data_IF_153708769275
#
_entry.id   IF_153708769275
#
_cell.length_a   1.000
_cell.length_b   1.000
_cell.length_c   1.000
_cell.angle_alpha   90.00
_cell.angle_beta   90.00
_cell.angle_gamma   90.00
#
_symmetry.space_group_name_H-M   'P 1'
#
loop_
_entity.id
_entity.type
_entity.pdbx_description
1 polymer ?
#
# COMPACT_ATOMS: atom_id res chain seq x y z
N UNK A 1 -1.07 -30.36 -16.61
CA UNK A 1 -1.21 -28.94 -16.77
C UNK A 1 -2.90 -28.21 -17.06
N UNK A 2 -2.41 -27.33 -16.41
CA UNK A 2 -3.89 -26.20 -16.95
C UNK A 2 -3.48 -24.73 -17.20
N UNK A 3 -4.49 -24.11 -17.40
CA UNK A 3 -4.72 -23.01 -17.91
C UNK A 3 -4.56 -21.83 -16.49
N UNK A 4 -3.94 -20.74 -17.14
CA UNK A 4 -3.14 -19.73 -15.84
C UNK A 4 -4.74 -19.29 -15.03
N UNK A 5 -5.49 -18.57 -16.39
CA UNK A 5 -6.99 -18.39 -15.65
C UNK A 5 -7.76 -19.31 -14.96
N UNK A 6 -7.42 -20.67 -15.24
CA UNK A 6 -8.03 -21.81 -13.94
C UNK A 6 -7.13 -21.97 -12.75
N UNK A 7 -5.60 -21.49 -13.02
CA UNK A 7 -5.30 -21.86 -11.77
C UNK A 7 -5.38 -20.30 -10.66
N UNK A 8 -5.85 -19.60 -11.32
CA UNK A 8 -6.26 -17.73 -10.19
C UNK A 8 -7.44 -18.23 -9.65
N UNK A 9 -8.47 -19.29 -10.46
CA UNK A 9 -10.02 -19.34 -10.14
C UNK A 9 -9.78 -20.40 -9.15
N UNK A 10 -8.97 -21.41 -9.15
CA UNK A 10 -8.68 -22.45 -8.14
C UNK A 10 -7.95 -21.45 -6.62
N UNK A 11 -7.35 -20.82 -6.87
CA UNK A 11 -6.39 -19.65 -5.81
C UNK A 11 -7.65 -19.48 -5.05
N UNK A 12 -8.76 -18.42 -5.75
CA UNK A 12 -9.73 -17.50 -5.32
C UNK A 12 -10.41 -18.23 -4.33
N UNK A 13 -10.93 -19.50 -4.70
CA UNK A 13 -11.74 -20.69 -4.09
C UNK A 13 -10.95 -21.35 -2.98
N UNK A 14 -9.68 -20.70 -2.92
CA UNK A 14 -9.11 -21.31 -2.13
C UNK A 14 -8.45 -20.54 -0.36
N UNK A 15 -9.67 -19.74 -0.12
CA UNK A 15 -8.56 -18.77 1.19
C UNK A 15 -8.87 -19.30 2.28
N UNK A 16 -8.05 -19.29 3.38
CA UNK A 16 -7.61 -19.07 4.52
C UNK A 16 -7.86 -17.98 5.07
N UNK A 17 -8.25 -18.07 6.50
CA UNK A 17 -8.48 -16.64 7.44
C UNK A 17 -7.15 -16.50 7.47
N UNK A 18 -7.19 -15.12 7.92
CA UNK A 18 -5.98 -14.41 8.33
C UNK A 18 -6.90 -13.48 9.73
N UNK A 19 -6.06 -13.70 10.72
CA UNK A 19 -6.73 -13.40 12.04
C UNK A 19 -6.25 -11.75 11.92
N UNK A 20 -7.57 -11.04 12.77
CA UNK A 20 -7.24 -8.98 12.92
C UNK A 20 -6.48 -8.80 14.46
N UNK A 21 -5.78 -8.18 14.53
CA UNK A 21 -4.99 -7.57 15.39
C UNK A 21 -5.10 -6.21 16.03
N UNK A 22 -5.16 -5.44 16.93
CA UNK A 22 -5.51 -3.88 17.17
C UNK A 22 -4.10 -3.45 17.43
N UNK A 23 -3.72 -1.95 16.71
CA UNK A 23 -2.53 -1.98 16.86
C UNK A 23 -2.26 -0.32 17.11
N UNK A 24 -1.26 0.08 17.47
CA UNK A 24 -1.62 1.86 17.10
C UNK A 24 -1.29 2.42 15.94
N UNK A 25 -2.08 3.07 16.05
CA UNK A 25 -2.06 3.97 14.87
C UNK A 25 -0.66 4.38 13.61
N UNK A 26 0.35 4.74 14.81
CA UNK A 26 1.25 4.68 14.74
C UNK A 26 2.47 4.43 14.45
N UNK A 27 2.34 2.72 14.71
CA UNK A 27 2.87 1.32 13.97
C UNK A 27 2.31 0.48 13.09
N UNK A 28 1.48 1.01 11.91
CA UNK A 28 0.88 0.70 10.67
C UNK A 28 1.34 0.65 9.55
N UNK A 29 2.63 1.29 9.21
CA UNK A 29 2.95 1.61 8.11
C UNK A 29 2.53 -0.01 7.54
N UNK A 30 2.39 0.20 5.78
CA UNK A 30 2.40 -1.30 5.37
C UNK A 30 2.05 -2.05 6.29
N UNK A 31 0.48 -1.89 6.96
CA UNK A 31 -0.50 -2.78 7.74
C UNK A 31 -1.81 -2.79 6.35
N UNK A 32 -2.37 -3.88 6.31
CA UNK A 32 -3.50 -3.54 5.57
C UNK A 32 -5.07 -3.59 6.69
N UNK A 33 -5.81 -3.02 6.59
CA UNK A 33 -6.93 -2.56 7.47
C UNK A 33 -7.79 -3.74 7.14
N UNK A 34 -8.29 -4.38 8.87
CA UNK A 34 -9.60 -5.06 8.67
C UNK A 34 -10.65 -4.64 8.71
N UNK A 35 -10.55 -3.40 9.08
CA UNK A 35 -12.18 -2.68 9.10
C UNK A 35 -12.13 -1.11 8.46
N UNK A 36 -13.28 -0.53 8.49
CA UNK A 36 -13.18 0.94 7.89
C UNK A 36 -12.75 1.66 8.93
N UNK A 37 -11.89 2.43 8.67
CA UNK A 37 -11.26 3.96 9.76
C UNK A 37 -12.03 4.91 9.20
N UNK A 38 -12.90 5.61 10.41
CA UNK A 38 -13.49 6.98 10.34
C UNK A 38 -12.58 8.32 11.37
N UNK A 39 -13.05 9.06 10.99
CA UNK A 39 -12.49 10.55 11.53
C UNK A 39 -13.06 10.40 13.12
N UNK A 40 -12.81 10.63 14.40
CA UNK A 40 -13.22 10.81 15.69
C UNK A 40 -13.67 12.14 15.52
N UNK A 41 -13.03 13.36 15.14
CA UNK A 41 -13.26 14.27 15.24
C UNK A 41 -12.95 15.31 13.62
N UNK A 42 -13.32 16.64 14.05
CA UNK A 42 -14.22 17.36 12.35
C UNK A 42 -12.65 17.87 12.84
N UNK A 43 -11.97 18.29 11.66
CA UNK A 43 -10.51 18.87 10.95
C UNK A 43 -10.82 20.02 10.25
N UNK A 44 -10.73 21.07 10.73
CA UNK A 44 -10.55 21.64 11.63
C UNK A 44 -10.96 21.65 12.72
N UNK A 45 -10.53 21.25 14.29
CA UNK A 45 -11.44 20.89 15.26
C UNK A 45 -12.41 21.93 15.64
N UNK A 46 -11.91 23.29 15.10
CA UNK A 46 -12.98 24.51 15.32
C UNK A 46 -12.87 25.61 14.32
N UNK A 47 -13.99 26.77 14.13
CA UNK A 47 -13.47 27.63 13.39
C UNK A 47 -12.26 28.47 13.37
N UNK A 48 -11.18 28.05 12.43
CA UNK A 48 -9.94 29.06 12.68
C UNK A 48 -9.61 30.08 11.34
N UNK A 49 -8.92 30.86 11.92
CA UNK A 49 -8.38 31.80 10.50
C UNK A 49 -7.57 31.32 9.77
N UNK A 50 -7.74 31.73 8.86
CA UNK A 50 -6.52 31.17 7.61
C UNK A 50 -5.48 32.85 7.63
N UNK A 51 -5.61 33.57 7.99
CA UNK A 51 -4.38 34.87 8.04
C UNK A 51 -4.50 35.31 9.09
N UNK A 52 -3.22 35.80 9.71
CA UNK A 52 -3.29 36.79 10.86
C UNK A 52 -3.88 38.19 10.32
N UNK A 53 -4.63 39.08 11.48
CA UNK A 53 -5.24 39.74 11.44
C UNK A 53 -6.39 39.88 13.05
N UNK A 54 -7.85 40.38 12.26
CA UNK A 54 -8.11 40.59 13.83
C UNK A 54 -9.54 40.20 13.29
N UNK A 55 -9.98 39.38 14.42
CA UNK A 55 -11.53 38.75 14.37
C UNK A 55 -12.69 40.03 14.96
N UNK A 56 -13.72 40.17 14.50
CA UNK A 56 -14.53 41.10 14.85
C UNK A 56 -16.21 40.29 14.17
N UNK A 57 -16.81 40.87 14.85
CA UNK A 57 -18.42 40.62 14.40
C UNK A 57 -19.11 41.34 13.17
N UNK A 58 -19.29 40.63 12.21
CA UNK A 58 -19.47 41.45 10.69
C UNK A 58 -20.57 42.34 10.99
N UNK A 59 -21.44 41.92 12.01
CA UNK A 59 -22.67 42.56 11.95
C UNK A 59 -22.86 43.76 12.59
N UNK A 60 -21.79 44.49 13.47
CA UNK A 60 -21.12 45.69 13.91
C UNK A 60 -20.59 46.68 12.59
N UNK A 61 -20.36 45.89 11.45
CA UNK A 61 -19.46 46.84 10.40
C UNK A 61 -20.52 47.50 9.37
N UNK A 62 -22.34 46.80 9.71
CA UNK A 62 -22.98 47.24 8.92
C UNK A 62 -23.07 49.14 8.88
N UNK A 63 -23.76 49.17 7.79
CA UNK A 63 -23.63 50.76 7.51
C UNK A 63 -22.14 51.70 7.71
N UNK A 64 -20.65 51.12 7.69
CA UNK A 64 -19.69 51.04 7.87
C UNK A 64 -19.42 51.77 6.19
N UNK A 65 -18.78 53.58 6.43
CA UNK A 65 -18.23 53.40 4.96
C UNK A 65 -16.84 54.38 5.33
N UNK A 66 -16.12 55.17 4.04
CA UNK A 66 -15.31 55.91 4.51
C UNK A 66 -15.37 57.10 4.88
N UNK A 67 -16.69 57.42 5.41
CA UNK A 67 -17.42 58.69 5.82
C UNK A 67 -17.68 58.58 6.98
N UNK A 68 -18.94 57.06 7.20
CA UNK A 68 -18.78 56.63 8.99
C UNK A 68 -17.96 55.74 9.33
N UNK A 69 -16.49 55.61 9.86
CA UNK A 69 -15.58 54.86 10.28
C UNK A 69 -16.00 54.90 11.79
N UNK A 70 -15.79 53.32 12.06
CA UNK A 70 -15.62 53.00 14.03
C UNK A 70 -14.34 52.07 13.97
N UNK A 71 -13.94 52.76 15.45
CA UNK A 71 -13.01 52.07 16.25
C UNK A 71 -13.39 51.01 17.02
N UNK A 72 -12.81 49.91 16.39
CA UNK A 72 -12.96 48.59 17.24
C UNK A 72 -12.29 48.19 18.15
N UNK A 73 -12.24 48.31 19.73
CA UNK A 73 -11.20 47.93 20.72
C UNK A 73 -10.35 46.61 20.79
N UNK A 74 -9.27 46.35 20.84
CA UNK A 74 -8.41 45.57 20.41
C UNK A 74 -8.17 45.09 22.10
N UNK A 75 -9.20 43.83 22.08
CA UNK A 75 -8.99 43.09 23.30
C UNK A 75 -8.00 42.59 23.75
N UNK A 76 -7.30 41.33 23.25
CA UNK A 76 -6.24 40.46 23.88
C UNK A 76 -5.96 40.36 21.80
N UNK A 77 -4.57 39.45 22.37
CA UNK A 77 -4.14 38.61 20.83
C UNK A 77 -4.23 37.02 21.10
N UNK A 78 -4.86 36.26 20.59
CA UNK A 78 -5.26 35.15 20.29
C UNK A 78 -4.00 33.91 19.68
N UNK A 79 -3.10 33.79 19.89
CA UNK A 79 -2.07 32.85 18.85
C UNK A 79 -2.75 31.39 18.95
N UNK A 80 -2.45 30.78 17.86
CA UNK A 80 -2.46 29.16 17.84
C UNK A 80 -2.06 28.14 18.70
N UNK A 81 -2.83 27.58 19.20
CA UNK A 81 -2.98 26.92 20.53
C UNK A 81 -3.17 27.33 22.18
N UNK A 82 -4.09 28.85 21.87
CA UNK A 82 -4.11 29.83 23.20
C UNK A 82 -5.91 29.07 23.00
N UNK A 83 -6.36 29.32 24.22
CA UNK A 83 -7.69 29.18 24.67
C UNK A 83 -8.54 30.44 23.93
N UNK A 84 -9.25 30.46 23.06
CA UNK A 84 -9.95 30.94 22.41
C UNK A 84 -11.41 31.65 23.86
N UNK A 85 -11.21 31.37 24.67
CA UNK A 85 -12.62 32.07 25.84
C UNK A 85 -12.10 33.70 25.72
N UNK A 86 -13.00 34.65 25.67
CA UNK A 86 -13.05 36.07 26.34
C UNK A 86 -14.44 36.30 27.13
N UNK A 87 -14.57 36.70 28.02
CA UNK A 87 -15.26 37.10 29.02
C UNK A 87 -15.84 38.73 28.71
N UNK A 88 -17.32 39.01 28.58
CA UNK A 88 -17.74 40.75 28.73
C UNK A 88 -17.65 41.12 27.22
N UNK A 89 -17.43 40.56 26.07
CA UNK A 89 -17.62 41.21 25.39
C UNK A 89 -18.08 42.16 24.77
N UNK A 90 -18.49 43.56 24.66
CA UNK A 90 -18.90 44.61 24.64
C UNK A 90 -18.95 45.05 22.99
N UNK A 91 -19.83 45.75 22.70
CA UNK A 91 -20.00 46.10 21.17
C UNK A 91 -18.46 46.82 20.52
N UNK A 92 -18.63 46.75 19.47
CA UNK A 92 -17.20 47.54 18.80
C UNK A 92 -16.06 47.61 19.28
N UNK A 93 -15.69 45.93 19.30
CA UNK A 93 -14.70 45.23 19.65
C UNK A 93 -13.75 44.16 18.49
N UNK A 94 -12.56 44.08 19.23
CA UNK A 94 -11.74 42.76 18.30
C UNK A 94 -11.49 41.91 18.64
N UNK A 95 -10.40 41.12 18.30
CA UNK A 95 -9.03 39.86 18.90
C UNK A 95 -8.18 40.58 18.01
N UNK A 96 -7.04 40.27 17.90
CA UNK A 96 -5.79 39.83 16.72
C UNK A 96 -5.78 38.95 17.65
N UNK A 97 -5.63 38.11 16.06
CA UNK A 97 -5.77 36.70 15.55
C UNK A 97 -4.70 35.88 14.84
N UNK A 98 -3.72 35.12 15.36
CA UNK A 98 -2.85 34.54 14.45
C UNK A 98 -3.40 33.36 13.70
N UNK A 99 -2.71 32.99 12.33
CA UNK A 99 -3.01 32.08 11.36
C UNK A 99 -2.85 31.09 12.24
N UNK A 100 -4.01 30.05 12.17
CA UNK A 100 -4.39 28.75 12.54
C UNK A 100 -5.26 28.56 14.28
N UNK A 101 -5.37 29.95 14.70
CA UNK A 101 -5.62 30.07 15.84
C UNK A 101 -7.47 30.16 15.65
N UNK A 102 -8.13 29.73 16.96
CA UNK A 102 -9.48 29.42 16.79
C UNK A 102 -10.25 30.73 17.06
N UNK A 103 -11.73 30.95 16.69
CA UNK A 103 -12.28 32.29 16.46
C UNK A 103 -12.60 31.96 17.68
N UNK A 104 -12.73 33.09 18.47
CA UNK A 104 -13.76 33.22 19.59
C UNK A 104 -14.92 34.03 19.50
N UNK A 105 -16.13 32.75 19.81
CA UNK A 105 -17.75 32.65 19.33
C UNK A 105 -18.43 33.96 19.49
N UNK A 106 -17.71 35.20 19.53
CA UNK A 106 -18.20 36.56 19.71
C UNK A 106 -18.16 37.23 18.36
N UNK A 107 -16.74 36.08 17.49
CA UNK A 107 -16.51 37.10 15.90
C UNK A 107 -17.07 35.87 15.35
N UNK A 108 -17.15 36.33 14.26
CA UNK A 108 -17.50 35.65 12.87
C UNK A 108 -16.86 36.27 11.20
N UNK A 109 -15.83 36.96 11.17
CA UNK A 109 -15.48 37.62 10.34
C UNK A 109 -13.87 38.36 10.85
N UNK A 110 -12.88 37.89 9.91
CA UNK A 110 -11.42 38.21 9.50
C UNK A 110 -11.09 39.17 8.73
N UNK A 111 -10.47 40.43 9.44
CA UNK A 111 -9.51 41.36 8.49
C UNK A 111 -8.25 41.03 8.69
N UNK A 112 -7.26 40.67 7.60
CA UNK A 112 -6.30 40.20 7.57
C UNK A 112 -5.31 41.86 8.09
N UNK A 113 -4.20 41.72 8.77
CA UNK A 113 -3.59 42.69 9.11
C UNK A 113 -3.23 43.68 8.00
N UNK A 114 -2.94 43.53 6.88
CA UNK A 114 -2.19 44.40 5.89
C UNK A 114 -3.82 45.33 5.21
N UNK A 115 -5.02 45.17 5.58
CA UNK A 115 -6.19 45.97 5.17
C UNK A 115 -6.89 46.58 6.79
N UNK A 116 -5.73 46.82 7.71
CA UNK A 116 -6.11 47.54 9.03
C UNK A 116 -5.44 49.19 9.16
N UNK A 117 -6.00 49.67 9.62
CA UNK A 117 -5.81 50.62 9.61
C UNK A 117 -5.56 50.68 11.39
N UNK A 118 -5.05 51.44 12.09
CA UNK A 118 -4.26 51.12 13.83
C UNK A 118 -4.52 52.77 14.20
N UNK A 119 -5.13 52.54 15.46
CA UNK A 119 -5.49 54.34 16.09
C UNK A 119 -4.89 53.86 17.81
N UNK A 120 -4.46 54.74 18.26
CA UNK A 120 -3.45 55.66 17.76
C UNK A 120 -2.44 55.49 16.77
N UNK A 121 -1.57 54.64 16.15
CA UNK A 121 -0.66 53.89 15.54
C UNK A 121 -0.18 52.90 15.48
N UNK A 122 0.20 52.51 14.86
CA UNK A 122 1.03 50.39 14.32
C UNK A 122 1.16 50.04 15.44
N UNK A 123 2.21 50.92 15.91
CA UNK A 123 3.56 50.80 17.28
C UNK A 123 2.81 50.85 18.97
N UNK A 124 1.83 51.08 18.78
CA UNK A 124 0.84 50.85 20.37
C UNK A 124 -0.57 50.75 19.53
N UNK A 125 -1.13 50.15 19.12
CA UNK A 125 -2.26 49.83 18.48
C UNK A 125 -3.26 49.49 19.61
N UNK A 126 -3.94 50.65 20.49
CA UNK A 126 -5.23 50.23 21.23
C UNK A 126 -6.34 49.97 20.50
N UNK A 127 -6.85 50.34 19.31
CA UNK A 127 -8.05 50.21 18.16
C UNK A 127 -7.75 49.80 16.61
N UNK A 128 -8.29 49.57 16.12
CA UNK A 128 -8.36 49.18 14.45
C UNK A 128 -9.40 50.00 13.82
N UNK A 129 -9.50 50.98 12.87
CA UNK A 129 -10.88 51.62 12.69
C UNK A 129 -11.07 50.83 11.29
N UNK A 130 -12.60 50.30 11.28
CA UNK A 130 -13.19 49.98 9.83
C UNK A 130 -13.82 50.81 9.15
N UNK A 131 -13.45 51.14 8.03
CA UNK A 131 -14.28 51.93 7.48
C UNK A 131 -15.13 51.19 5.92
N UNK A 132 -15.78 49.98 6.23
CA UNK A 132 -16.46 49.48 4.98
C UNK A 132 -17.12 48.05 5.82
N UNK A 133 -18.01 47.62 5.18
CA UNK A 133 -18.69 46.53 5.54
C UNK A 133 -18.02 45.58 5.48
N UNK A 134 -17.83 44.51 6.45
CA UNK A 134 -17.25 43.13 6.00
C UNK A 134 -18.13 42.00 5.86
N UNK A 135 -18.09 41.42 5.39
CA UNK A 135 -18.87 40.06 5.17
C UNK A 135 -18.83 39.19 6.21
N UNK A 136 -19.75 38.79 6.09
CA UNK A 136 -19.74 37.04 7.58
C UNK A 136 -18.72 36.15 6.69
N UNK A 137 -18.06 35.48 7.35
CA UNK A 137 -17.35 34.28 7.33
C UNK A 137 -16.31 34.86 6.79
N UNK A 138 -15.85 35.94 6.46
CA UNK A 138 -14.47 35.97 5.45
C UNK A 138 -13.56 36.12 6.39
N UNK A 139 -12.41 34.99 5.24
CA UNK A 139 -11.50 34.49 6.10
C UNK A 139 -11.52 33.42 7.64
N UNK A 140 -12.46 32.82 7.16
CA UNK A 140 -12.92 31.64 7.89
C UNK A 140 -13.03 30.27 7.52
N UNK A 141 -11.78 29.64 8.22
CA UNK A 141 -11.62 28.21 7.87
C UNK A 141 -13.17 27.52 8.83
N UNK A 142 -13.65 27.15 8.29
CA UNK A 142 -15.08 26.57 9.32
C UNK A 142 -14.54 24.44 10.09
N UNK A 143 -14.76 24.86 11.18
CA UNK A 143 -14.33 23.51 11.32
C UNK A 143 -14.94 22.06 10.48
N UNK A 144 -14.33 21.14 10.31
CA UNK A 144 -14.93 20.17 9.85
C UNK A 144 -14.57 20.41 8.07
N UNK A 145 -14.59 21.64 7.83
CA UNK A 145 -14.07 21.53 6.50
C UNK A 145 -13.20 20.95 5.59
N UNK A 146 -12.40 20.05 5.96
CA UNK A 146 -11.84 19.19 5.29
C UNK A 146 -11.89 17.66 5.52
N UNK A 147 -12.38 17.55 7.14
CA UNK A 147 -12.66 16.20 7.88
C UNK A 147 -13.83 16.28 8.78
N UNK A 148 -14.90 15.89 8.44
CA UNK A 148 -15.86 15.93 9.55
C UNK A 148 -16.16 14.74 10.10
N UNK A 149 -16.21 14.73 11.65
CA UNK A 149 -16.69 13.47 12.60
C UNK A 149 -17.45 12.23 12.23
N UNK A 150 -17.00 10.72 11.87
CA UNK A 150 -17.71 10.08 11.28
C UNK A 150 -17.23 9.92 9.80
N UNK A 151 -16.63 10.92 9.02
CA UNK A 151 -16.74 10.79 7.65
C UNK A 151 -15.41 9.30 7.69
N UNK A 152 -15.32 8.72 6.32
CA UNK A 152 -14.50 7.78 6.50
C UNK A 152 -13.31 8.32 6.14
N UNK A 153 -11.80 7.72 6.60
CA UNK A 153 -10.87 8.31 6.35
C UNK A 153 -9.98 6.79 4.94
N UNK A 154 -10.39 5.57 5.06
CA UNK A 154 -9.80 4.58 5.14
C UNK A 154 -10.55 3.35 4.86
N UNK A 155 -10.97 2.30 3.59
CA UNK A 155 -11.62 1.31 3.87
C UNK A 155 -10.95 0.28 4.09
N UNK A 156 -11.35 -0.74 4.46
CA UNK A 156 -10.96 -2.07 4.73
C UNK A 156 -10.36 -2.67 3.68
N UNK A 157 -9.59 -3.61 4.00
CA UNK A 157 -8.49 -4.76 2.68
C UNK A 157 -7.48 -2.96 2.10
N UNK A 158 -7.26 -2.09 2.85
CA UNK A 158 -6.29 -0.84 1.98
C UNK A 158 -5.16 -0.96 2.90
N UNK A 159 -4.17 -1.14 2.10
CA UNK A 159 -2.76 -1.11 2.44
C UNK A 159 -2.62 0.57 2.98
N UNK A 160 -2.33 1.06 4.52
CA UNK A 160 -1.45 1.68 5.48
C UNK A 160 -0.54 2.75 4.74
N UNK A 161 -0.52 3.47 4.06
CA UNK A 161 0.89 4.30 3.43
C UNK A 161 1.04 5.49 4.91
N UNK A 162 2.09 6.13 4.30
CA UNK A 162 2.58 7.17 4.67
C UNK A 162 1.82 8.65 5.28
N UNK A 163 0.53 8.61 4.00
CA UNK A 163 -0.02 10.03 3.98
C UNK A 163 -1.21 9.15 5.03
N UNK A 164 -1.81 8.30 5.07
CA UNK A 164 -2.40 7.70 6.05
C UNK A 164 -2.01 7.94 7.62
N UNK A 165 -0.55 7.70 7.84
CA UNK A 165 -0.69 7.66 9.44
C UNK A 165 -0.50 9.54 9.63
N UNK A 166 -0.16 9.93 8.62
CA UNK A 166 -0.28 11.42 8.80
C UNK A 166 -2.09 12.15 8.98
N UNK A 167 -2.96 11.48 8.27
CA UNK A 167 -4.05 11.83 8.48
C UNK A 167 -4.78 11.16 10.06
N UNK A 168 -4.21 9.76 10.05
CA UNK A 168 -4.52 9.66 11.72
C UNK A 168 -4.22 10.10 12.49
N UNK A 169 -3.02 10.91 12.88
CA UNK A 169 -2.28 11.57 14.15
C UNK A 169 -2.91 13.53 14.33
N UNK A 170 -3.42 13.65 12.73
CA UNK A 170 -3.84 14.85 12.74
C UNK A 170 -5.69 14.96 13.27
N UNK A 171 -6.20 13.79 12.94
CA UNK A 171 -7.85 13.16 13.69
C UNK A 171 -7.54 12.80 14.94
N UNK A 172 -6.76 12.48 15.46
CA UNK A 172 -6.27 11.58 16.59
C UNK A 172 -6.65 10.35 17.02
N UNK A 173 -6.56 9.90 15.76
CA UNK A 173 -6.93 7.73 15.28
C UNK A 173 -5.55 7.42 16.43
N UNK A 174 -6.04 7.13 17.54
CA UNK A 174 -4.87 5.95 17.82
C UNK A 174 -4.44 4.44 18.36
N UNK A 175 -5.86 4.16 18.20
CA UNK A 175 -5.38 2.33 17.68
C UNK A 175 -6.35 1.73 16.56
N UNK A 176 -6.27 1.02 15.64
CA UNK A 176 -6.49 0.66 14.43
C UNK A 176 -6.82 -0.88 14.34
N UNK A 177 -8.04 -1.70 13.59
CA UNK A 177 -7.87 -2.72 13.58
C UNK A 177 -7.40 -3.12 12.20
N UNK A 178 -6.36 -3.90 11.95
CA UNK A 178 -5.72 -4.55 11.08
C UNK A 178 -5.58 -5.85 10.82
N UNK A 179 -5.10 -6.41 9.43
CA UNK A 179 -4.98 -8.27 9.68
C UNK A 179 -3.94 -8.38 10.11
N UNK A 180 -3.70 -9.31 11.02
CA UNK A 180 -2.39 -9.88 10.83
C UNK A 180 -1.52 -9.92 9.18
N UNK A 181 0.11 -9.75 9.30
CA UNK A 181 0.79 -9.84 8.72
C UNK A 181 0.75 -11.48 8.07
N UNK A 182 0.60 -12.17 6.99
CA UNK A 182 0.49 -13.57 6.92
C UNK A 182 1.77 -13.98 7.17
N UNK A 183 2.25 -14.75 8.06
CA UNK A 183 3.36 -15.85 8.09
C UNK A 183 3.79 -16.83 7.10
N UNK A 184 4.80 -16.69 6.43
CA UNK A 184 5.42 -17.72 5.45
C UNK A 184 6.63 -18.27 6.02
N UNK A 185 6.61 -19.93 6.11
CA UNK A 185 8.02 -20.66 5.98
C UNK A 185 8.34 -20.93 4.84
N UNK A 186 9.59 -20.86 4.50
CA UNK A 186 10.19 -20.37 3.15
C UNK A 186 11.14 -21.87 3.18
N UNK A 187 11.19 -22.67 2.43
CA UNK A 187 12.03 -24.13 2.49
C UNK A 187 12.76 -24.13 1.01
N UNK A 188 13.96 -23.72 0.73
CA UNK A 188 15.00 -24.67 -0.25
C UNK A 188 15.31 -25.23 -0.64
N UNK A 189 15.03 -26.29 -1.56
CA UNK A 189 15.36 -28.21 -1.82
C UNK A 189 16.26 -27.84 -2.97
N UNK A 190 16.90 -29.37 -2.79
CA UNK A 190 18.45 -29.21 -3.76
C UNK A 190 19.37 -29.36 -3.33
N UNK A 191 20.51 -30.67 -3.17
CA UNK A 191 21.64 -30.54 -2.66
C UNK A 191 22.19 -29.81 -3.14
N UNK A 192 22.23 -29.32 -3.98
CA UNK A 192 22.97 -27.99 -4.92
C UNK A 192 23.39 -26.53 -4.23
N UNK A 193 22.14 -26.73 -3.19
CA UNK A 193 22.03 -25.09 -2.63
C UNK A 193 22.78 -25.04 -1.48
N UNK A 194 23.10 -24.18 -1.36
CA UNK A 194 24.30 -23.34 -0.18
C UNK A 194 24.02 -22.10 0.54
N UNK A 195 24.02 -21.63 1.66
CA UNK A 195 24.04 -21.12 2.16
C UNK A 195 25.14 -19.79 2.39
N UNK A 196 26.08 -20.72 2.40
CA UNK A 196 27.92 -20.15 1.87
C UNK A 196 27.93 -19.03 0.72
N UNK A 197 29.02 -18.59 1.05
CA UNK A 197 29.48 -17.34 -0.15
C UNK A 197 30.48 -18.33 -0.91
N UNK A 198 31.95 -18.74 -0.69
CA UNK A 198 32.48 -19.76 -1.05
C UNK A 198 31.93 -21.15 -1.27
N UNK A 199 31.90 -21.24 -2.26
CA UNK A 199 31.03 -22.84 -2.80
C UNK A 199 31.61 -23.05 -4.25
N UNK A 200 32.03 -24.35 -4.51
CA UNK A 200 32.51 -24.61 -5.64
C UNK A 200 31.54 -24.68 -6.81
N UNK A 201 32.11 -24.86 -7.91
CA UNK A 201 31.36 -24.58 -9.51
C UNK A 201 29.59 -25.05 -9.39
N UNK A 202 29.77 -26.90 -8.65
CA UNK A 202 28.64 -27.49 -9.07
C UNK A 202 27.69 -27.26 -7.77
N UNK A 203 27.92 -25.98 -7.11
CA UNK A 203 26.79 -25.45 -6.20
C UNK A 203 25.85 -24.10 -6.42
N UNK A 204 25.18 -23.87 -5.87
CA UNK A 204 24.33 -22.46 -6.20
C UNK A 204 23.88 -22.49 -5.17
N UNK A 205 24.14 -20.64 -5.17
CA UNK A 205 23.78 -20.38 -3.92
C UNK A 205 22.33 -19.80 -3.58
N UNK A 206 21.69 -20.14 -2.45
CA UNK A 206 20.34 -19.85 -1.67
C UNK A 206 19.82 -18.39 -2.27
N UNK A 207 19.58 -17.88 -3.55
CA UNK A 207 18.85 -16.73 -3.99
C UNK A 207 17.71 -16.58 -3.17
N UNK A 208 17.34 -17.43 -4.32
CA UNK A 208 15.37 -17.21 -3.88
C UNK A 208 14.79 -16.97 -2.08
N UNK A 209 15.10 -17.90 -1.38
CA UNK A 209 14.63 -17.46 -0.12
C UNK A 209 15.15 -15.84 0.59
N UNK A 210 16.58 -15.58 -0.07
CA UNK A 210 16.81 -14.15 0.40
C UNK A 210 16.10 -12.90 -0.56
N UNK A 211 15.75 -13.21 -1.50
CA UNK A 211 14.73 -12.35 -2.55
C UNK A 211 13.47 -12.44 -2.26
N UNK A 212 12.71 -13.18 -1.51
CA UNK A 212 11.48 -13.40 -1.15
C UNK A 212 11.61 -12.60 0.58
N UNK A 213 12.50 -13.31 1.10
CA UNK A 213 12.55 -12.89 2.45
C UNK A 213 12.65 -10.80 2.56
N UNK A 214 13.48 -10.37 1.71
CA UNK A 214 13.61 -9.33 0.85
C UNK A 214 12.24 -8.29 0.92
N UNK A 215 11.66 -9.17 -0.03
CA UNK A 215 9.98 -8.62 -0.29
C UNK A 215 9.17 -8.09 0.78
N UNK A 216 9.31 -8.83 2.00
CA UNK A 216 8.96 -9.05 2.87
C UNK A 216 8.77 -8.00 3.81
N UNK A 217 10.13 -6.78 4.05
CA UNK A 217 10.62 -6.04 4.84
C UNK A 217 9.80 -5.25 4.41
N UNK A 218 9.29 -4.57 2.92
CA UNK A 218 8.34 -3.72 2.89
C UNK A 218 7.19 -3.88 2.03
N UNK A 219 6.44 -5.20 2.27
CA UNK A 219 5.01 -5.47 2.21
C UNK A 219 4.38 -5.66 3.23
N UNK A 220 3.15 -6.86 3.21
CA UNK A 220 2.60 -6.72 4.49
C UNK A 220 2.42 -8.53 4.79
N UNK A 221 3.30 -8.64 4.86
CA UNK A 221 3.43 -10.25 4.69
C UNK A 221 4.82 -10.16 5.42
N UNK A 222 4.82 -11.91 6.36
CA UNK A 222 6.46 -11.85 6.96
C UNK A 222 7.07 -13.46 6.28
N UNK A 223 7.97 -13.14 6.30
CA UNK A 223 8.91 -14.62 5.66
C UNK A 223 10.32 -14.85 6.69
N UNK A 224 9.82 -16.38 7.17
CA UNK A 224 10.91 -16.90 7.84
C UNK A 224 12.07 -18.34 6.89
N UNK A 225 13.39 -18.17 6.68
CA UNK A 225 13.67 -19.44 6.16
C UNK A 225 13.29 -20.56 7.35
N UNK A 226 13.17 -21.11 6.37
CA UNK A 226 12.92 -23.01 7.43
C UNK A 226 14.08 -23.69 6.66
N UNK A 227 15.05 -23.49 6.13
CA UNK A 227 16.33 -23.88 5.84
C UNK A 227 16.46 -24.16 4.45
N UNK A 228 17.01 -25.51 4.55
CA UNK A 228 17.01 -26.13 3.15
C UNK A 228 17.23 -27.56 3.54
N UNK A 229 16.25 -28.32 2.28
CA UNK A 229 15.94 -29.85 2.53
C UNK A 229 16.43 -30.23 1.08
N UNK A 230 17.41 -31.60 1.66
CA UNK A 230 17.85 -32.48 0.46
C UNK A 230 17.05 -33.34 -0.10
N UNK A 231 17.50 -34.04 -1.55
CA UNK A 231 17.15 -34.55 -2.48
C UNK A 231 16.10 -35.88 -1.55
N UNK A 232 16.84 -35.93 -0.58
CA UNK A 232 16.77 -37.20 0.38
C UNK A 232 15.79 -37.36 1.76
N UNK A 233 15.12 -35.83 1.60
CA UNK A 233 14.90 -35.37 3.02
C UNK A 233 13.23 -35.63 2.79
N UNK A 234 12.56 -36.55 2.37
CA UNK A 234 11.06 -36.76 1.99
C UNK A 234 10.59 -37.09 3.71
N UNK A 235 11.39 -37.92 4.48
CA UNK A 235 10.47 -38.21 5.77
C UNK A 235 10.89 -36.67 6.41
N UNK A 236 11.73 -36.15 6.76
CA UNK A 236 11.99 -34.91 7.08
C UNK A 236 11.11 -33.96 6.33
N UNK A 237 10.38 -34.01 5.10
CA UNK A 237 9.55 -32.74 4.44
C UNK A 237 8.14 -33.38 5.52
N UNK A 238 7.90 -34.18 5.22
CA UNK A 238 6.60 -34.83 5.60
C UNK A 238 6.34 -34.59 7.33
N UNK A 239 7.21 -34.92 8.19
CA UNK A 239 7.51 -34.36 9.73
C UNK A 239 6.99 -32.67 9.59
N UNK A 240 8.10 -31.60 8.57
CA UNK A 240 7.75 -30.65 9.00
C UNK A 240 6.18 -29.97 8.24
N UNK A 241 5.86 -30.69 7.49
CA UNK A 241 4.12 -30.39 6.77
C UNK A 241 3.41 -30.31 8.36
N UNK A 242 3.32 -31.68 9.20
CA UNK A 242 2.72 -32.06 10.06
C UNK A 242 3.37 -30.96 10.96
N UNK A 243 4.23 -30.67 11.35
CA UNK A 243 4.84 -29.20 12.59
C UNK A 243 4.33 -27.86 12.48
N UNK A 244 4.29 -27.46 10.86
CA UNK A 244 3.75 -26.52 10.83
C UNK A 244 1.91 -26.40 10.83
N UNK A 245 1.18 -27.38 10.60
CA UNK A 245 -0.17 -27.63 11.18
C UNK A 245 -0.49 -26.79 12.27
N UNK A 246 0.30 -27.31 13.12
CA UNK A 246 0.44 -26.62 14.35
C UNK A 246 1.12 -25.64 14.75
N UNK A 247 1.92 -25.26 14.04
CA UNK A 247 2.80 -23.98 14.27
C UNK A 247 2.08 -22.92 13.90
N UNK A 248 2.53 -21.30 13.99
CA UNK A 248 1.80 -20.02 13.71
C UNK A 248 2.08 -19.48 12.32
N UNK A 249 2.94 -20.81 11.02
CA UNK A 249 2.81 -19.98 9.79
C UNK A 249 1.40 -20.41 9.24
N UNK A 250 1.24 -19.61 8.27
CA UNK A 250 0.06 -19.46 7.44
C UNK A 250 0.03 -20.49 6.17
N UNK A 251 1.55 -20.09 5.87
CA UNK A 251 1.42 -20.53 4.25
C UNK A 251 3.04 -21.23 4.27
N UNK A 252 2.79 -22.57 3.97
CA UNK A 252 4.82 -23.11 3.46
C UNK A 252 4.88 -22.88 2.16
N UNK A 253 6.14 -22.64 2.11
CA UNK A 253 6.20 -22.41 0.51
C UNK A 253 7.88 -23.41 0.59
N UNK A 254 7.75 -23.85 -0.39
CA UNK A 254 9.32 -24.79 -1.24
C UNK A 254 9.83 -24.42 -2.23
N UNK A 255 10.55 -24.40 -2.40
CA UNK A 255 10.93 -23.71 -3.95
C UNK A 255 12.15 -24.74 -4.16
N UNK A 256 12.24 -25.66 -5.62
CA UNK A 256 12.48 -26.34 -6.11
C UNK A 256 12.19 -27.94 -5.91
N UNK A 257 12.56 -29.05 -6.69
CA UNK A 257 11.74 -30.15 -6.24
C UNK A 257 10.53 -30.87 -6.96
N UNK A 258 9.78 -29.53 -7.42
CA UNK A 258 8.55 -29.35 -7.91
C UNK A 258 8.23 -30.09 -9.22
N UNK A 259 8.82 -30.47 -9.94
CA UNK A 259 8.90 -30.60 -11.72
C UNK A 259 8.42 -32.34 -11.72
N UNK A 260 8.87 -33.08 -12.50
CA UNK A 260 9.05 -34.26 -13.14
C UNK A 260 10.02 -35.37 -12.83
N UNK A 261 11.23 -34.39 -11.92
CA UNK A 261 12.23 -35.07 -11.93
C UNK A 261 12.36 -36.26 -11.29
N UNK A 262 13.34 -37.21 -10.86
CA UNK A 262 13.52 -38.10 -10.48
C UNK A 262 13.59 -38.15 -8.93
N UNK A 263 13.99 -36.41 -8.80
CA UNK A 263 14.49 -36.12 -7.18
C UNK A 263 13.39 -35.55 -6.37
N UNK A 264 12.35 -35.32 -7.46
CA UNK A 264 11.13 -34.22 -7.15
C UNK A 264 9.94 -34.73 -5.98
N UNK A 265 10.86 -35.12 -4.55
CA UNK A 265 9.82 -35.54 -4.04
C UNK A 265 8.52 -34.69 -3.47
N UNK A 266 7.92 -33.31 -3.71
CA UNK A 266 7.65 -32.70 -3.03
C UNK A 266 6.15 -33.26 -3.45
N UNK A 267 6.14 -33.07 -4.70
CA UNK A 267 4.43 -33.47 -5.41
C UNK A 267 4.12 -34.68 -4.68
N UNK A 268 4.22 -35.60 -4.64
CA UNK A 268 4.46 -36.96 -4.14
C UNK A 268 3.66 -36.58 -2.65
N UNK A 269 4.75 -36.06 -2.06
CA UNK A 269 3.97 -35.91 -0.47
C UNK A 269 3.24 -35.08 -0.15
N UNK A 270 3.12 -34.13 -0.44
CA UNK A 270 1.98 -33.01 -0.38
C UNK A 270 0.17 -34.20 -1.43
N UNK A 271 0.44 -34.83 -2.28
CA UNK A 271 -0.38 -35.62 -2.69
C UNK A 271 -1.09 -36.62 -1.41
N UNK A 272 -0.12 -37.00 -0.39
CA UNK A 272 -0.69 -37.72 0.61
C UNK A 272 -1.43 -37.21 1.61
N UNK A 273 -1.47 -36.05 1.55
CA UNK A 273 -1.94 -34.88 2.81
C UNK A 273 -4.11 -34.97 1.61
N UNK A 274 -4.54 -34.37 2.60
CA UNK A 274 -6.41 -34.38 2.99
C UNK A 274 -6.21 -32.92 1.77
N UNK A 275 -6.45 -33.02 0.73
CA UNK A 275 -6.38 -31.38 0.14
C UNK A 275 -8.00 -31.23 -0.16
N UNK A 276 -8.19 -29.91 -0.37
CA UNK A 276 -10.00 -29.12 -0.57
C UNK A 276 -9.76 -28.87 -2.06
N UNK A 277 -8.45 -28.25 -2.41
CA UNK A 277 -8.11 -27.50 -3.67
C UNK A 277 -6.35 -27.67 -3.95
N UNK A 278 -6.47 -28.18 -4.88
CA UNK A 278 -5.06 -27.96 -5.69
C UNK A 278 -4.40 -28.05 -7.01
N UNK A 279 -3.34 -27.81 -7.43
CA UNK A 279 -3.22 -28.25 -8.59
C UNK A 279 -1.47 -27.86 -8.91
N UNK A 280 -1.41 -28.85 -9.95
CA UNK A 280 0.56 -29.22 -10.40
C UNK A 280 0.88 -28.61 -11.79
N UNK A 281 1.24 -27.51 -12.41
CA UNK A 281 1.54 -27.03 -13.56
C UNK A 281 0.73 -26.20 -14.31
N UNK A 282 1.29 -25.16 -14.52
CA UNK A 282 0.00 -24.12 -15.18
C UNK A 282 0.93 -24.14 -16.76
N UNK A 283 0.08 -23.75 -17.44
CA UNK A 283 0.63 -23.35 -18.81
C UNK A 283 0.88 -22.08 -18.98
N UNK A 284 2.12 -22.03 -18.31
CA UNK A 284 3.12 -20.61 -18.34
C UNK A 284 4.50 -20.52 -18.70
N UNK A 285 5.33 -19.39 -18.72
CA UNK A 285 6.80 -19.54 -18.88
C UNK A 285 7.26 -17.77 -18.40
N UNK A 286 7.99 -18.37 -17.67
CA UNK A 286 8.74 -18.87 -16.87
C UNK A 286 7.75 -19.31 -15.49
N UNK A 287 7.92 -20.82 -15.29
CA UNK A 287 7.15 -21.39 -14.01
C UNK A 287 6.40 -22.62 -14.03
N UNK A 288 6.46 -23.35 -15.16
CA UNK A 288 5.48 -24.10 -15.94
C UNK A 288 5.16 -25.05 -14.19
N UNK A 289 6.17 -25.95 -13.60
CA UNK A 289 6.08 -26.27 -12.67
C UNK A 289 5.73 -26.14 -11.43
N UNK A 290 5.02 -24.80 -11.40
CA UNK A 290 4.11 -24.39 -10.04
C UNK A 290 2.82 -25.57 -9.26
N UNK A 291 3.34 -25.57 -8.15
CA UNK A 291 2.26 -26.34 -7.27
C UNK A 291 1.49 -25.65 -5.98
N UNK A 292 0.35 -25.50 -6.04
CA UNK A 292 -0.39 -25.10 -5.55
C UNK A 292 -1.58 -26.10 -4.10
N UNK A 293 -1.49 -26.09 -2.89
CA UNK A 293 -2.42 -26.45 -2.72
C UNK A 293 -3.12 -26.28 -1.15
N UNK A 294 -4.54 -26.52 -0.85
CA UNK A 294 -4.95 -25.87 0.20
C UNK A 294 -5.61 -27.48 1.12
N UNK A 295 -4.90 -26.97 2.52
CA UNK A 295 -5.10 -28.54 3.22
C UNK A 295 -6.81 -28.87 3.72
N UNK A 296 -7.68 -29.52 3.62
CA UNK A 296 -8.80 -29.85 4.00
C UNK A 296 -9.32 -29.62 5.65
N UNK A 297 -9.56 -29.01 6.27
CA UNK A 297 -9.71 -28.63 7.54
C UNK A 297 -8.68 -27.77 8.48
N UNK A 298 -7.76 -27.88 7.54
CA UNK A 298 -6.56 -27.02 8.44
C UNK A 298 -6.44 -25.71 7.26
N UNK A 299 -6.38 -24.67 8.31
CA UNK A 299 -6.32 -23.10 7.79
C UNK A 299 -4.60 -22.85 7.19
N UNK A 300 -4.09 -23.57 6.41
CA UNK A 300 -3.04 -23.54 5.83
C UNK A 300 -3.24 -23.80 4.34
N UNK A 301 -2.54 -23.60 3.54
CA UNK A 301 -1.61 -23.34 2.52
C UNK A 301 -0.33 -23.71 1.78
N UNK A 302 -0.14 -24.32 1.18
CA UNK A 302 1.29 -24.91 0.44
C UNK A 302 1.67 -24.06 -1.04
N UNK A 303 2.65 -23.89 -1.50
CA UNK A 303 2.87 -23.49 -2.29
C UNK A 303 4.21 -23.96 -2.69
N UNK A 304 4.59 -24.89 -4.19
CA UNK A 304 6.08 -24.90 -4.62
C UNK A 304 6.17 -24.09 -5.84
N UNK A 305 7.28 -23.86 -5.53
CA UNK A 305 8.11 -22.79 -6.73
C UNK A 305 8.93 -23.40 -7.36
N UNK A 306 9.52 -23.20 -8.36
CA UNK A 306 10.55 -23.92 -9.54
C UNK A 306 11.64 -23.30 -8.53
N UNK A 307 12.72 -23.98 -8.75
CA UNK A 307 14.16 -23.82 -8.30
C UNK A 307 14.62 -22.69 -9.21
N UNK A 308 14.65 -22.30 -10.30
CA UNK A 308 15.04 -21.44 -11.20
C UNK A 308 14.90 -19.65 -10.83
N UNK A 309 15.49 -18.86 -10.37
CA UNK A 309 15.63 -17.76 -10.22
C UNK A 309 14.29 -16.89 -10.52
N UNK A 310 14.08 -17.03 -11.53
CA UNK A 310 13.35 -15.77 -12.14
C UNK A 310 11.92 -16.48 -12.45
N UNK A 311 11.79 -18.00 -12.66
CA UNK A 311 11.00 -18.83 -12.15
C UNK A 311 10.19 -18.70 -11.05
N UNK A 312 10.80 -18.67 -9.94
CA UNK A 312 10.53 -18.05 -8.89
C UNK A 312 10.04 -17.18 -8.36
N UNK A 313 10.45 -15.83 -8.75
CA UNK A 313 9.81 -14.45 -8.75
C UNK A 313 8.84 -14.69 -9.30
N UNK A 314 8.24 -14.93 -10.55
CA UNK A 314 7.26 -14.71 -11.30
C UNK A 314 5.97 -15.37 -10.60
N UNK A 315 6.60 -16.71 -10.20
CA UNK A 315 5.62 -17.31 -9.82
C UNK A 315 4.72 -16.58 -8.50
N UNK A 316 5.85 -15.93 -7.72
CA UNK A 316 5.71 -15.66 -6.45
C UNK A 316 4.48 -14.25 -6.93
N UNK A 317 5.51 -13.53 -7.67
CA UNK A 317 4.47 -12.22 -8.26
C UNK A 317 2.87 -12.69 -9.05
N UNK A 318 2.91 -13.82 -9.93
CA UNK A 318 1.75 -13.59 -10.02
C UNK A 318 0.63 -14.62 -9.70
N UNK A 319 1.07 -15.32 -8.45
CA UNK A 319 0.60 -16.59 -7.60
C UNK A 319 0.34 -16.43 -5.97
N UNK A 320 1.33 -16.29 -5.51
CA UNK A 320 1.53 -15.94 -4.21
C UNK A 320 0.86 -14.46 -3.88
N UNK A 321 1.50 -13.86 -4.47
CA UNK A 321 1.34 -12.28 -4.29
C UNK A 321 -0.23 -12.23 -4.20
N UNK A 322 -0.83 -12.37 -5.12
CA UNK A 322 -2.50 -12.37 -5.49
C UNK A 322 -2.89 -13.16 -4.11
N UNK A 323 -2.71 -14.29 -3.73
CA UNK A 323 -3.29 -15.27 -3.26
C UNK A 323 -3.40 -14.28 -1.59
N UNK A 324 -1.70 -13.85 -1.49
CA UNK A 324 -2.05 -12.55 -0.40
C UNK A 324 -2.47 -11.78 0.01
N UNK A 325 -3.04 -11.15 -1.28
CA UNK A 325 -3.80 -9.57 -1.19
C UNK A 325 -5.66 -10.74 -1.27
N UNK A 326 -5.86 -11.54 -1.54
CA UNK A 326 -6.90 -12.85 -1.40
C UNK A 326 -7.59 -12.72 -0.48
N UNK A 327 -6.56 -13.36 0.73
CA UNK A 327 -6.16 -14.06 2.33
C UNK A 327 -6.72 -12.40 3.05
N UNK A 328 -6.30 -11.12 2.79
CA UNK A 328 -6.43 -9.91 3.04
C UNK A 328 -7.65 -9.23 2.66
N UNK A 329 -8.46 -10.02 1.88
CA UNK A 329 -9.41 -9.56 1.43
C UNK A 329 -9.09 -7.64 0.73
N UNK A 330 -7.43 -7.37 0.06
CA UNK A 330 -7.47 -6.55 -0.94
C UNK A 330 -8.11 -6.87 -1.74
N UNK A 331 -8.38 -5.95 -2.81
CA UNK A 331 -8.32 -5.62 -4.32
C UNK A 331 -7.14 -5.98 -4.99
N UNK A 332 -7.51 -7.12 -5.78
CA UNK A 332 -6.47 -7.57 -6.73
C UNK A 332 -5.76 -6.69 -7.39
N UNK A 333 -4.94 -6.38 -7.39
CA UNK A 333 -3.68 -5.93 -8.52
C UNK A 333 -4.16 -5.36 -9.84
N UNK A 334 -4.52 -4.20 -10.19
CA UNK A 334 -4.85 -4.06 -11.69
C UNK A 334 -3.38 -3.70 -12.85
N UNK A 335 -3.52 -4.44 -13.76
CA UNK A 335 -2.37 -4.29 -14.95
C UNK A 335 -2.30 -2.55 -15.40
N UNK A 336 -1.18 -1.70 -15.07
CA UNK A 336 -1.06 -0.75 -16.49
C UNK A 336 -1.05 -0.86 -17.52
N UNK A 337 -1.41 -0.40 -18.88
CA UNK A 337 -1.38 -0.90 -20.27
C UNK A 337 -0.17 0.25 -20.83
N UNK A 338 0.90 -0.14 -21.33
CA UNK A 338 1.81 0.54 -22.24
C UNK A 338 1.86 -0.45 -23.70
N UNK A 339 2.35 1.11 -24.48
CA UNK A 339 2.36 0.36 -26.33
C UNK A 339 3.82 -0.98 -26.26
N UNK A 340 3.58 -1.41 -26.83
CA UNK A 340 4.72 -2.57 -27.18
C UNK A 340 5.82 -1.97 -28.38
N UNK A 341 6.92 -1.55 -27.71
CA UNK A 341 8.15 -1.08 -28.61
C UNK A 341 8.70 -2.04 -29.61
N UNK A 342 8.94 -2.54 -29.48
CA UNK A 342 9.13 -3.50 -30.54
C UNK A 342 7.92 -4.97 -30.97
N UNK A 343 7.97 -5.62 -31.97
CA UNK A 343 6.53 -6.69 -31.95
C UNK A 343 7.93 -8.00 -31.20
N UNK A 344 6.86 -8.75 -30.95
CA UNK A 344 7.06 -10.17 -30.07
C UNK A 344 6.60 -11.16 -30.20
N UNK A 345 7.15 -11.91 -30.41
CA UNK A 345 6.41 -13.30 -30.77
C UNK A 345 6.56 -14.55 -29.88
N UNK A 346 6.08 -15.50 -29.23
CA UNK A 346 5.56 -16.62 -28.62
C UNK A 346 4.98 -17.99 -29.64
N UNK A 347 5.28 -18.80 -28.09
CA UNK A 347 4.03 -19.80 -28.67
C UNK A 347 2.72 -19.48 -27.91
N UNK A 348 1.75 -19.95 -28.85
CA UNK A 348 0.40 -19.52 -28.53
C UNK A 348 -0.23 -20.16 -27.57
N UNK A 349 0.16 -21.34 -27.31
CA UNK A 349 -0.36 -22.08 -25.81
C UNK A 349 -0.10 -22.01 -24.58
N UNK A 350 0.72 -21.19 -24.60
CA UNK A 350 1.64 -20.22 -22.62
C UNK A 350 1.08 -18.73 -22.71
N UNK A 351 0.65 -18.78 -21.63
CA UNK A 351 1.20 -16.93 -20.88
C UNK A 351 2.88 -17.14 -20.42
N UNK A 352 2.91 -16.14 -20.90
CA UNK A 352 4.46 -15.51 -20.85
C UNK A 352 4.45 -14.06 -19.97
N UNK A 353 5.19 -14.30 -18.93
CA UNK A 353 5.44 -13.25 -17.94
C UNK A 353 6.77 -12.64 -18.27
N UNK A 354 7.00 -11.30 -19.10
CA UNK A 354 8.47 -11.31 -19.65
C UNK A 354 8.88 -10.26 -18.84
N UNK A 355 10.26 -9.98 -18.55
CA UNK A 355 10.88 -9.20 -17.86
C UNK A 355 11.09 -8.07 -18.93
N UNK A 356 10.45 -6.89 -18.37
CA UNK A 356 10.23 -6.00 -19.30
C UNK A 356 10.51 -4.31 -19.05
N UNK A 357 11.37 -3.15 -19.22
CA UNK A 357 11.41 -1.99 -18.81
C UNK A 357 10.14 -1.30 -19.83
N UNK A 358 9.49 -0.50 -18.93
CA UNK A 358 8.77 0.42 -19.17
C UNK A 358 9.72 1.79 -19.78
N UNK A 359 9.29 2.70 -20.22
CA UNK A 359 9.72 3.72 -20.73
C UNK A 359 8.85 4.71 -21.13
N UNK A 360 9.22 6.32 -20.86
CA UNK A 360 8.31 7.29 -21.13
C UNK A 360 8.83 7.93 -22.81
N UNK A 361 8.51 7.75 -23.85
CA UNK A 361 8.52 8.19 -24.79
C UNK A 361 8.96 9.69 -24.65
N UNK A 362 9.39 10.56 -26.28
CA UNK A 362 9.00 11.60 -26.37
C UNK A 362 7.77 12.82 -26.53
N UNK A 363 6.61 11.37 -26.77
CA UNK A 363 5.50 12.44 -26.75
C UNK A 363 5.05 12.18 -25.47
N UNK A 364 4.78 11.35 -24.21
CA UNK A 364 4.86 11.43 -23.02
C UNK A 364 4.16 9.92 -23.16
N UNK A 365 4.08 8.91 -24.07
CA UNK A 365 3.29 8.07 -23.99
C UNK A 365 4.12 6.65 -22.94
N UNK A 366 3.58 5.53 -22.65
CA UNK A 366 4.06 4.83 -21.98
C UNK A 366 4.58 3.86 -22.84
N UNK A 367 5.88 3.28 -23.45
CA UNK A 367 6.47 1.97 -23.56
C UNK A 367 7.20 0.85 -23.00
N UNK A 368 6.56 0.03 -23.73
CA UNK A 368 7.08 -1.45 -22.68
C UNK A 368 8.25 -2.13 -23.83
N UNK A 369 9.38 -2.29 -23.27
CA UNK A 369 9.99 -2.81 -24.06
C UNK A 369 10.74 -4.53 -23.79
N UNK A 370 10.18 -5.67 -23.96
CA UNK A 370 10.89 -6.81 -23.77
C UNK A 370 12.20 -6.95 -23.90
N UNK A 371 12.89 -6.87 -22.55
CA UNK A 371 14.31 -7.01 -22.20
C UNK A 371 14.87 -8.67 -23.00
N UNK A 372 16.07 -8.86 -23.43
CA UNK A 372 16.48 -9.80 -24.07
C UNK A 372 17.17 -10.70 -22.99
N UNK A 373 17.23 -11.65 -22.94
CA UNK A 373 17.46 -13.03 -22.17
C UNK A 373 16.42 -13.16 -21.20
N UNK A 374 15.48 -13.95 -21.51
CA UNK A 374 14.26 -14.68 -21.13
C UNK A 374 14.11 -15.60 -20.38
N UNK A 375 15.60 -15.82 -20.75
CA UNK A 375 15.45 -17.18 -20.25
C UNK A 375 15.31 -17.22 -18.31
N UNK A 376 14.80 -18.25 -17.85
CA UNK A 376 14.74 -18.14 -16.30
C UNK A 376 16.06 -18.52 -15.33
N UNK A 377 17.34 -18.88 -16.01
CA UNK A 377 18.17 -18.28 -15.20
C UNK A 377 18.84 -17.17 -15.41
N UNK A 378 18.48 -16.49 -16.54
CA UNK A 378 19.50 -15.31 -16.96
C UNK A 378 18.88 -14.17 -15.76
N UNK A 379 19.56 -14.00 -14.73
CA UNK A 379 19.55 -12.52 -13.45
C UNK A 379 19.72 -11.12 -14.25
N UNK A 380 20.25 -10.86 -14.77
CA UNK A 380 20.98 -9.70 -15.56
C UNK A 380 20.27 -8.69 -15.73
N UNK A 381 18.95 -9.44 -16.84
CA UNK A 381 17.60 -8.70 -17.67
C UNK A 381 16.51 -8.67 -15.86
N UNK A 382 16.62 -9.23 -15.35
CA UNK A 382 15.77 -9.27 -14.18
C UNK A 382 16.33 -8.25 -13.10
N UNK A 383 17.51 -7.75 -13.04
CA UNK A 383 18.01 -6.57 -12.15
C UNK A 383 18.03 -5.09 -13.28
N UNK A 384 17.90 -5.31 -14.47
CA UNK A 384 17.49 -4.48 -15.26
C UNK A 384 15.79 -4.01 -15.65
N UNK A 385 15.29 -4.81 -15.32
CA UNK A 385 13.50 -4.51 -15.69
C UNK A 385 13.29 -3.72 -14.55
N UNK A 386 11.87 -3.12 -15.03
CA UNK A 386 10.83 -2.07 -13.73
C UNK A 386 9.67 -2.86 -13.94
N UNK A 387 9.42 -3.75 -15.30
CA UNK A 387 8.29 -4.10 -15.08
C UNK A 387 8.07 -5.88 -15.38
N UNK A 388 7.34 -6.40 -15.33
CA UNK A 388 6.33 -7.12 -15.90
C UNK A 388 5.43 -7.28 -17.48
N UNK A 389 5.86 -7.33 -18.08
CA UNK A 389 4.69 -7.44 -19.09
C UNK A 389 4.13 -9.00 -19.34
N UNK A 390 2.68 -9.11 -19.57
CA UNK A 390 1.83 -9.79 -19.27
C UNK A 390 1.65 -10.41 -21.02
N UNK A 391 1.63 -11.42 -21.52
CA UNK A 391 1.51 -11.89 -23.04
C UNK A 391 0.41 -13.16 -22.53
N UNK A 392 -0.94 -13.36 -22.72
CA UNK A 392 -1.41 -14.09 -22.23
C UNK A 392 -1.68 -15.47 -23.49
N UNK A 393 -1.83 -16.39 -23.38
CA UNK A 393 -2.39 -17.45 -24.29
C UNK A 393 -3.28 -17.19 -25.27
N UNK A 394 -3.61 -17.41 -26.15
CA UNK A 394 -4.59 -17.74 -27.37
C UNK A 394 -4.14 -16.52 -28.69
N UNK A 395 -2.84 -15.78 -28.18
CA UNK A 395 -2.22 -15.33 -29.39
C UNK A 395 -0.79 -15.46 -29.31
N UNK A 396 -0.23 -15.52 -30.82
CA UNK A 396 0.98 -15.90 -30.87
C UNK A 396 2.42 -14.63 -31.58
N UNK A 397 1.54 -13.99 -32.21
CA UNK A 397 2.34 -12.64 -32.64
C UNK A 397 1.55 -11.04 -32.16
N UNK A 398 2.29 -10.31 -31.24
CA UNK A 398 1.86 -9.24 -30.73
C UNK A 398 2.80 -7.80 -31.85
N UNK A 399 2.23 -7.20 -32.40
CA UNK A 399 2.64 -5.96 -32.83
C UNK A 399 3.05 -4.42 -32.50
N UNK A 400 4.30 -4.14 -32.91
CA UNK A 400 4.28 -2.28 -32.03
C UNK A 400 3.57 -2.08 -32.21
N UNK A 401 3.04 -1.30 -31.09
CA UNK A 401 2.05 -0.55 -30.83
C UNK A 401 1.25 -0.51 -30.04
N UNK A 402 1.02 -2.27 -30.17
CA UNK A 402 -0.28 -3.14 -29.31
C UNK A 402 0.02 -2.87 -27.66
N UNK A 403 -1.04 -2.63 -27.20
CA UNK A 403 -1.13 -2.59 -25.87
C UNK A 403 -1.25 -3.90 -25.10
N UNK A 404 0.13 -3.67 -24.06
CA UNK A 404 0.36 -4.82 -23.20
C UNK A 404 0.00 -4.65 -22.08
N UNK A 405 -0.68 -5.59 -21.10
CA UNK A 405 -0.60 -5.73 -19.50
C UNK A 405 0.62 -5.90 -19.08
N UNK A 406 1.03 -4.48 -18.14
CA UNK A 406 2.14 -4.49 -17.80
C UNK A 406 2.02 -4.51 -15.93
N UNK A 407 2.80 -5.00 -14.77
CA UNK A 407 2.92 -4.92 -13.29
C UNK A 407 3.66 -4.12 -12.71
N UNK A 408 4.01 -3.61 -11.81
CA UNK A 408 5.47 -3.58 -11.41
C UNK A 408 5.72 -4.57 -10.86
N UNK A 409 7.25 -4.57 -10.67
CA UNK A 409 8.18 -5.70 -9.62
C UNK A 409 7.85 -5.38 -8.45
N UNK A 410 7.42 -6.41 -7.34
CA UNK A 410 7.31 -6.09 -6.06
C UNK A 410 8.79 -5.71 -5.52
N UNK A 411 9.09 -4.75 -4.70
CA UNK A 411 9.70 -3.79 -3.87
C UNK A 411 10.34 -3.16 -4.31
N UNK A 412 9.96 -2.49 -5.42
CA UNK A 412 10.34 -1.63 -6.26
C UNK A 412 9.79 -0.35 -5.75
#
# INVERSE_FOLDING_TARGET
>A
MIEYRKAQKILSNSKIKIQNEIIFAKNSLNRVTAKNIFSPTNYPAGNNTAFDGYALNSKETVGLSNKNKKKFKILKTVAAGDNPKIKNVKKYCSVEIMTGALIPKHFDTIVPVEKINYYPNKKNPKFIVIDKKISKNNHVRFAGSDYKKGEKILSAGEIINSSHILAFKSLGVERIVVKKKPAIVFYSTGNEISEKTNIPDWKVRNSNSHYIKSLSKNLFFDVINGGILRDKDDKLFKKLINKNFKSKYDIVITNGAVSAGKFDFVPRIIKNFNLSNHFKGVAIRPGKPIMFAKFKNINKSFFGLPGNPISSAACFKFFVYPYLRLILNMKQEKPFKAKLKNSYSKKKNFTRFLKSKIVINSKGALEVEVLKGQESFRIKSFTEANAWALFRSGKSAFKKGELIECFDPLGS
#
